data_IF_432717247002
#
_entry.id   IF_432717247002
#
_cell.length_a   1.000
_cell.length_b   1.000
_cell.length_c   1.000
_cell.angle_alpha   90.00
_cell.angle_beta   90.00
_cell.angle_gamma   90.00
#
_symmetry.space_group_name_H-M   'P 1'
#
loop_
_entity.id
_entity.type
_entity.pdbx_description
1 polymer ?
#
# COMPACT_ATOMS: atom_id res chain seq x y z
N UNK A 1 0.72 -10.86 1.98
CA UNK A 1 1.89 -10.28 1.09
C UNK A 1 2.54 -9.57 2.30
N UNK A 2 3.83 -9.83 2.19
CA UNK A 2 5.13 -9.25 3.09
C UNK A 2 5.80 -8.27 2.13
N UNK A 3 5.78 -7.09 2.13
CA UNK A 3 6.66 -6.15 1.71
C UNK A 3 8.19 -5.68 2.85
N UNK A 4 9.39 -5.61 2.16
CA UNK A 4 10.47 -4.79 2.89
C UNK A 4 10.96 -3.85 1.82
N UNK A 5 11.47 -2.68 3.13
CA UNK A 5 11.90 -1.41 2.75
C UNK A 5 12.93 -1.18 3.86
N UNK A 6 13.50 0.19 3.44
CA UNK A 6 14.68 0.72 4.40
C UNK A 6 13.63 2.67 4.58
N UNK A 7 13.42 2.85 5.77
CA UNK A 7 13.65 4.22 5.43
C UNK A 7 14.03 4.93 6.89
N UNK A 8 14.51 5.73 6.48
CA UNK A 8 15.38 6.59 7.65
C UNK A 8 16.25 5.83 8.65
N UNK A 9 16.71 4.44 8.01
CA UNK A 9 17.80 3.95 8.48
C UNK A 9 17.06 2.93 9.26
N UNK A 10 15.72 2.34 8.96
CA UNK A 10 14.95 1.21 9.36
C UNK A 10 15.13 0.59 8.56
N UNK A 11 14.90 -0.76 9.20
CA UNK A 11 14.49 -1.62 8.12
C UNK A 11 13.39 -2.00 8.40
N UNK A 12 11.83 -2.00 7.64
CA UNK A 12 10.97 -1.96 8.00
C UNK A 12 10.31 -3.26 7.30
N UNK A 13 9.45 -3.84 7.92
CA UNK A 13 8.54 -5.16 7.36
C UNK A 13 7.02 -5.06 7.28
N UNK A 14 6.27 -4.85 6.68
CA UNK A 14 4.95 -4.71 6.48
C UNK A 14 4.45 -5.84 6.04
N UNK A 15 3.47 -6.60 6.24
CA UNK A 15 2.93 -7.44 6.18
C UNK A 15 1.37 -6.88 6.17
N UNK A 16 1.26 -6.98 4.28
CA UNK A 16 -0.20 -6.46 3.87
C UNK A 16 -1.14 -6.64 4.52
N UNK A 17 -1.17 -8.50 4.73
CA UNK A 17 -2.93 -9.16 5.20
C UNK A 17 -3.23 -9.09 6.60
N UNK A 18 -2.16 -8.72 7.34
CA UNK A 18 -2.00 -8.76 8.93
C UNK A 18 -2.34 -7.28 9.25
N UNK A 19 -2.24 -6.13 8.47
CA UNK A 19 -1.70 -4.97 8.43
C UNK A 19 -0.50 -4.48 9.60
N UNK A 20 0.24 -5.82 10.00
CA UNK A 20 1.33 -5.56 11.22
C UNK A 20 2.80 -5.08 10.66
N UNK A 21 3.34 -3.97 10.97
CA UNK A 21 4.22 -3.29 10.92
C UNK A 21 5.40 -3.96 11.90
N UNK A 22 6.67 -4.17 11.33
CA UNK A 22 7.82 -4.81 12.16
C UNK A 22 8.99 -3.79 11.63
N UNK A 23 9.84 -3.55 12.92
CA UNK A 23 11.27 -2.91 13.07
C UNK A 23 12.20 -3.59 13.10
N UNK A 24 13.41 -4.41 11.97
CA UNK A 24 13.97 -5.38 12.34
C UNK A 24 15.17 -4.78 12.42
N UNK A 25 16.73 -5.70 12.97
CA UNK A 25 17.92 -5.32 12.07
C UNK A 25 18.09 -6.21 11.17
N UNK A 26 19.63 -5.88 10.59
CA UNK A 26 20.03 -6.36 9.44
C UNK A 26 19.64 -8.14 9.18
N UNK A 27 19.81 -8.94 10.07
CA UNK A 27 19.87 -10.28 10.37
C UNK A 27 18.59 -10.54 10.26
N UNK A 28 17.63 -10.14 11.05
CA UNK A 28 16.28 -10.62 11.01
C UNK A 28 15.84 -10.36 9.64
N UNK A 29 15.93 -8.83 9.41
CA UNK A 29 15.52 -8.44 7.50
C UNK A 29 15.71 -9.69 6.40
N UNK A 30 17.23 -9.75 6.79
CA UNK A 30 17.40 -10.92 5.68
C UNK A 30 17.20 -12.16 5.88
N UNK A 31 16.65 -12.36 6.96
CA UNK A 31 16.42 -13.54 7.49
C UNK A 31 14.66 -13.74 6.55
N UNK A 32 13.57 -13.15 6.93
CA UNK A 32 12.60 -12.48 6.37
C UNK A 32 12.72 -12.55 5.11
N UNK A 33 13.44 -11.95 4.56
CA UNK A 33 13.19 -12.09 2.83
C UNK A 33 13.69 -13.67 2.29
N UNK A 34 14.12 -14.51 3.05
CA UNK A 34 14.41 -15.96 2.77
C UNK A 34 13.35 -17.26 2.96
N UNK A 35 12.67 -16.48 3.72
CA UNK A 35 11.53 -17.42 5.39
C UNK A 35 10.86 -18.44 4.06
N UNK A 36 10.67 -17.79 3.35
CA UNK A 36 9.22 -18.72 2.44
C UNK A 36 9.83 -19.07 0.99
N UNK A 37 11.05 -19.22 1.51
CA UNK A 37 11.64 -19.65 0.23
C UNK A 37 12.89 -20.54 0.36
N UNK A 38 13.51 -21.02 1.31
CA UNK A 38 14.59 -21.52 1.80
C UNK A 38 14.19 -22.36 2.90
N UNK A 39 15.03 -23.32 3.23
CA UNK A 39 15.15 -24.37 4.39
C UNK A 39 15.97 -23.52 5.59
N UNK A 40 15.39 -23.78 6.70
CA UNK A 40 15.83 -23.28 7.95
C UNK A 40 17.76 -23.60 7.41
N UNK A 41 18.32 -24.86 7.53
CA UNK A 41 19.91 -24.84 6.95
C UNK A 41 20.34 -24.09 5.73
N UNK A 42 19.77 -23.85 5.07
CA UNK A 42 20.32 -22.72 3.92
C UNK A 42 20.08 -21.29 4.16
N UNK A 43 19.14 -21.15 5.05
CA UNK A 43 18.47 -19.67 5.62
C UNK A 43 19.74 -19.39 6.94
N UNK A 44 20.68 -20.23 7.87
CA UNK A 44 21.62 -20.81 8.57
C UNK A 44 22.99 -20.38 7.76
N UNK A 45 22.71 -21.08 6.64
CA UNK A 45 24.33 -21.23 6.40
C UNK A 45 24.37 -19.78 5.28
N UNK A 46 23.29 -19.35 4.92
CA UNK A 46 23.30 -17.97 4.12
C UNK A 46 23.60 -16.65 5.15
N UNK A 47 23.21 -16.93 5.67
CA UNK A 47 23.28 -15.45 7.32
C UNK A 47 24.68 -15.66 7.40
N UNK A 48 25.65 -17.01 8.46
CA UNK A 48 26.70 -17.57 8.41
C UNK A 48 27.78 -16.93 7.89
N UNK A 49 27.51 -17.36 6.16
CA UNK A 49 28.61 -16.75 4.94
C UNK A 49 28.41 -15.20 5.54
N UNK A 50 27.23 -14.62 5.10
CA UNK A 50 27.21 -12.89 4.86
C UNK A 50 27.50 -12.26 6.04
N UNK A 51 27.44 -12.69 7.54
CA UNK A 51 27.01 -11.62 8.66
C UNK A 51 28.60 -12.79 9.66
N UNK A 52 29.19 -14.28 9.72
CA UNK A 52 30.08 -14.63 10.38
C UNK A 52 31.20 -14.27 10.85
N UNK A 53 31.41 -12.41 10.24
CA UNK A 53 32.40 -12.37 10.92
C UNK A 53 32.10 -11.54 11.71
N UNK A 54 30.52 -11.22 12.60
CA UNK A 54 30.10 -10.37 13.30
C UNK A 54 30.25 -11.61 14.66
N UNK A 55 30.67 -10.86 16.09
CA UNK A 55 30.74 -11.35 17.04
C UNK A 55 29.17 -11.50 17.85
N UNK A 56 28.15 -10.81 17.55
CA UNK A 56 26.80 -11.24 17.71
C UNK A 56 26.14 -11.56 16.59
N UNK A 57 26.52 -12.60 16.07
CA UNK A 57 25.78 -13.05 15.49
C UNK A 57 26.32 -14.99 14.58
N UNK A 58 25.97 -15.52 15.75
CA UNK A 58 26.16 -16.95 15.87
C UNK A 58 24.98 -17.53 15.37
N UNK A 59 25.15 -18.85 15.14
CA UNK A 59 24.25 -20.18 14.71
C UNK A 59 23.25 -19.96 15.88
N UNK A 60 23.19 -19.69 16.79
CA UNK A 60 22.53 -20.02 17.40
C UNK A 60 21.13 -18.98 17.13
N UNK A 61 22.03 -17.71 17.40
CA UNK A 61 20.91 -16.26 17.25
C UNK A 61 20.38 -16.49 15.89
N UNK A 62 20.91 -16.87 14.49
CA UNK A 62 20.40 -16.69 13.85
C UNK A 62 18.68 -18.04 13.70
N UNK A 63 19.35 -19.17 14.61
CA UNK A 63 18.24 -20.26 14.50
C UNK A 63 16.78 -19.92 15.38
N UNK A 64 17.70 -18.95 16.39
CA UNK A 64 16.75 -18.35 16.86
C UNK A 64 15.69 -17.18 16.99
N UNK A 65 16.02 -16.42 15.60
CA UNK A 65 15.36 -15.06 14.78
C UNK A 65 14.67 -16.12 14.56
N UNK A 66 15.12 -17.19 13.24
CA UNK A 66 13.95 -18.21 12.58
C UNK A 66 12.97 -18.05 13.47
N UNK A 67 13.04 -18.75 14.62
CA UNK A 67 11.87 -19.60 15.51
C UNK A 67 11.03 -17.96 15.62
N UNK A 68 11.68 -16.89 15.89
CA UNK A 68 10.79 -15.86 16.59
C UNK A 68 9.99 -15.54 14.76
N UNK A 69 10.49 -15.89 13.92
CA UNK A 69 9.50 -15.40 12.70
C UNK A 69 8.68 -16.41 12.37
N UNK A 70 8.96 -17.54 12.62
CA UNK A 70 7.67 -19.15 12.88
C UNK A 70 6.96 -18.19 13.68
N UNK A 71 6.99 -17.67 15.05
CA UNK A 71 6.13 -17.53 15.97
C UNK A 71 5.37 -16.77 15.63
N UNK A 72 5.77 -15.33 14.82
CA UNK A 72 5.21 -14.15 13.95
C UNK A 72 4.14 -14.81 13.17
N UNK A 73 4.45 -15.63 12.45
CA UNK A 73 3.65 -16.73 11.07
C UNK A 73 2.98 -17.27 11.69
N UNK A 74 2.66 -17.81 12.80
CA UNK A 74 2.17 -18.95 13.69
C UNK A 74 0.42 -17.99 14.43
N UNK A 75 1.11 -16.64 14.57
CA UNK A 75 0.28 -15.53 15.27
C UNK A 75 -0.30 -14.93 14.57
N UNK A 76 -0.27 -15.19 13.08
CA UNK A 76 -1.03 -14.18 12.36
C UNK A 76 -0.60 -13.11 11.87
N UNK A 77 0.99 -12.78 12.54
CA UNK A 77 1.37 -11.46 12.38
C UNK A 77 2.44 -11.19 11.69
N UNK A 78 3.09 -11.97 10.50
CA UNK A 78 3.56 -12.09 9.67
C UNK A 78 3.24 -13.14 9.03
N UNK A 79 3.54 -12.81 7.12
CA UNK A 79 3.47 -14.10 5.89
C UNK A 79 1.74 -14.91 6.13
N UNK A 80 0.75 -13.74 6.68
CA UNK A 80 -0.90 -14.12 6.73
C UNK A 80 -1.19 -14.18 5.76
N UNK A 81 -2.20 -15.32 5.54
CA UNK A 81 -2.88 -15.70 4.32
C UNK A 81 -3.38 -14.46 3.95
N UNK A 82 -4.07 -14.35 2.54
CA UNK A 82 -4.99 -12.87 1.94
C UNK A 82 -6.48 -13.60 2.56
N UNK A 83 -6.90 -13.17 3.05
CA UNK A 83 -8.57 -13.95 3.25
C UNK A 83 -9.40 -12.81 2.37
N UNK A 84 -8.82 -11.95 1.59
CA UNK A 84 -9.52 -11.03 0.86
C UNK A 84 -9.81 -11.64 -0.59
N UNK A 85 -8.59 -12.85 -0.99
CA UNK A 85 -8.42 -12.57 -2.41
C UNK A 85 -9.66 -13.11 -3.07
N UNK A 86 -10.37 -14.18 -2.61
CA UNK A 86 -11.63 -14.70 -3.21
C UNK A 86 -12.51 -13.97 -3.42
N UNK A 87 -12.38 -12.28 -2.75
CA UNK A 87 -13.69 -11.18 -2.34
C UNK A 87 -13.59 -10.24 -3.80
N UNK A 88 -12.15 -9.93 -3.92
CA UNK A 88 -11.57 -9.14 -5.17
C UNK A 88 -12.44 -9.61 -6.73
N UNK A 89 -12.84 -10.16 -6.91
CA UNK A 89 -13.60 -10.69 -7.72
C UNK A 89 -15.31 -9.94 -7.44
N UNK A 90 -15.46 -10.20 -6.28
CA UNK A 90 -17.01 -10.01 -5.92
C UNK A 90 -16.97 -8.55 -5.84
N UNK A 91 -16.33 -7.66 -5.66
CA UNK A 91 -16.19 -6.32 -5.52
C UNK A 91 -16.41 -5.68 -7.16
N UNK A 92 -15.68 -6.20 -7.91
CA UNK A 92 -15.81 -5.74 -9.31
C UNK A 92 -17.17 -6.02 -10.01
N UNK A 93 -17.62 -7.33 -9.79
CA UNK A 93 -19.17 -7.76 -9.94
C UNK A 93 -20.23 -7.20 -9.48
N UNK A 94 -19.61 -6.80 -7.73
CA UNK A 94 -20.92 -5.92 -7.32
C UNK A 94 -20.96 -4.25 -7.30
N UNK A 95 -19.67 -3.73 -7.69
CA UNK A 95 -19.63 -2.40 -8.57
C UNK A 95 -20.37 -2.30 -9.82
N UNK A 96 -20.50 -3.41 -10.78
CA UNK A 96 -21.06 -3.22 -11.64
C UNK A 96 -20.65 -2.48 -12.85
N UNK A 97 -19.47 -1.90 -12.52
CA UNK A 97 -18.64 -0.52 -13.45
C UNK A 97 -20.06 0.84 -13.42
N UNK A 98 -20.39 0.81 -12.07
CA UNK A 98 -21.87 1.76 -11.87
C UNK A 98 -20.67 3.15 -11.19
N UNK A 99 -21.29 4.32 -11.98
CA UNK A 99 -20.27 5.77 -11.58
C UNK A 99 -21.17 6.07 -10.15
N UNK A 100 -21.33 6.38 -9.46
CA UNK A 100 -21.81 6.93 -8.24
C UNK A 100 -21.69 8.24 -8.16
N UNK A 101 -20.59 9.14 -8.12
CA UNK A 101 -20.02 10.49 -7.77
C UNK A 101 -19.37 10.72 -8.85
N UNK A 102 -19.47 12.31 -9.13
CA UNK A 102 -17.86 12.80 -9.41
C UNK A 102 -17.61 13.89 -8.37
N UNK A 103 -16.09 14.06 -8.59
CA UNK A 103 -15.67 15.39 -8.14
C UNK A 103 -15.07 16.46 -9.21
N UNK A 104 -15.77 17.58 -9.19
CA UNK A 104 -15.23 18.20 -10.60
C UNK A 104 -14.38 19.64 -10.09
N UNK A 105 -13.45 19.60 -10.33
CA UNK A 105 -12.77 21.05 -10.49
C UNK A 105 -13.01 22.14 -11.39
N UNK A 106 -14.17 22.86 -10.59
CA UNK A 106 -14.56 23.65 -11.72
C UNK A 106 -13.77 25.23 -12.10
N UNK A 107 -13.03 25.21 -11.30
CA UNK A 107 -12.20 26.40 -11.43
C UNK A 107 -10.52 26.06 -10.81
N UNK A 108 -9.32 26.35 -11.56
CA UNK A 108 -7.76 26.18 -11.27
C UNK A 108 -7.79 27.10 -11.15
N UNK A 109 -8.31 27.63 -10.25
CA UNK A 109 -7.63 28.97 -9.47
C UNK A 109 -8.45 28.78 -7.73
N UNK A 110 -7.76 29.75 -7.60
CA UNK A 110 -7.89 30.50 -5.78
C UNK A 110 -7.48 31.55 -5.50
N UNK A 111 -7.76 32.22 -4.74
CA UNK A 111 -7.60 33.63 -4.06
C UNK A 111 -6.43 33.13 -3.10
N UNK A 112 -6.49 32.20 -2.20
CA UNK A 112 -5.34 32.21 -1.44
C UNK A 112 -3.98 31.57 -1.67
N UNK A 113 -2.98 31.80 -1.14
CA UNK A 113 -1.82 31.57 -1.49
C UNK A 113 -0.74 30.88 -0.50
N UNK A 114 -1.45 29.25 -0.09
CA UNK A 114 -1.34 28.81 1.11
C UNK A 114 0.15 27.85 0.72
N UNK A 115 1.43 27.87 1.81
CA UNK A 115 2.63 27.78 1.38
C UNK A 115 2.76 25.91 1.25
N UNK A 116 1.39 25.67 2.20
CA UNK A 116 1.50 23.98 2.25
C UNK A 116 0.16 23.68 0.73
N UNK A 117 -0.32 23.93 0.24
CA UNK A 117 -1.06 23.96 -0.95
C UNK A 117 -0.98 22.76 -2.03
N UNK A 118 -1.35 21.75 -2.10
CA UNK A 118 -1.01 20.60 -2.89
C UNK A 118 -1.35 20.98 -4.28
N UNK A 119 -2.05 21.71 -4.23
CA UNK A 119 -2.92 21.89 -5.51
C UNK A 119 -2.48 23.44 -6.33
N UNK A 120 -1.28 24.19 -5.80
CA UNK A 120 -0.34 25.05 -6.49
C UNK A 120 -1.15 26.43 -6.34
N UNK A 121 -2.41 26.60 -5.32
CA UNK A 121 -3.26 27.64 -6.01
C UNK A 121 -4.01 27.19 -6.17
N UNK A 122 -4.56 26.63 -6.59
CA UNK A 122 -5.62 25.63 -7.26
C UNK A 122 -5.47 25.83 -8.88
N UNK A 123 -3.97 25.73 -9.34
CA UNK A 123 -3.69 25.42 -10.78
C UNK A 123 -3.27 24.36 -11.02
N UNK A 124 -2.74 23.51 -9.73
CA UNK A 124 -2.60 22.03 -10.06
C UNK A 124 -1.19 21.85 -11.09
N UNK A 125 -0.16 22.66 -11.07
CA UNK A 125 0.85 23.42 -11.52
C UNK A 125 0.47 22.97 -13.64
N UNK A 126 -0.40 23.43 -13.59
CA UNK A 126 -1.16 23.79 -15.02
C UNK A 126 -1.50 25.57 -14.98
N UNK A 127 -1.81 25.75 -16.17
CA UNK A 127 -2.98 27.35 -16.09
C UNK A 127 -3.66 27.59 -14.96
N UNK A 128 -3.97 28.37 -14.44
CA UNK A 128 -5.71 29.72 -14.52
C UNK A 128 -6.65 29.48 -15.31
N UNK A 129 -7.51 28.32 -15.08
CA UNK A 129 -8.55 28.60 -15.97
C UNK A 129 -10.11 28.09 -15.33
N UNK A 130 -11.42 27.89 -15.86
CA UNK A 130 -12.24 28.02 -15.33
C UNK A 130 -12.66 26.78 -16.47
N UNK A 131 -13.90 25.74 -15.91
CA UNK A 131 -14.92 24.62 -16.31
C UNK A 131 -15.44 25.11 -17.50
N UNK A 132 -15.53 24.81 -18.77
CA UNK A 132 -16.17 25.62 -19.03
C UNK A 132 -17.46 24.74 -19.05
N UNK A 133 -18.67 25.56 -19.32
CA UNK A 133 -20.02 24.62 -19.10
C UNK A 133 -20.72 23.62 -19.82
N UNK A 134 -19.81 23.26 -21.28
CA UNK A 134 -19.64 22.10 -21.98
C UNK A 134 -19.64 20.57 -21.50
N UNK A 135 -18.17 21.28 -20.83
CA UNK A 135 -17.31 20.20 -20.05
C UNK A 135 -18.04 19.68 -19.01
N UNK A 136 -18.71 20.38 -17.94
CA UNK A 136 -19.22 20.45 -16.97
C UNK A 136 -20.77 19.85 -17.28
N UNK A 137 -21.40 20.09 -18.42
CA UNK A 137 -22.60 19.48 -19.01
C UNK A 137 -21.75 18.03 -19.32
N UNK A 138 -21.18 17.75 -19.98
CA UNK A 138 -20.65 16.44 -20.46
C UNK A 138 -20.32 15.18 -19.64
N UNK A 139 -19.83 15.94 -18.28
CA UNK A 139 -19.39 15.43 -16.95
C UNK A 139 -20.65 14.86 -15.95
N UNK A 140 -21.87 15.22 -16.45
CA UNK A 140 -23.02 15.70 -15.72
C UNK A 140 -23.61 14.24 -16.68
N UNK A 141 -23.79 14.43 -18.17
CA UNK A 141 -24.09 13.20 -19.10
C UNK A 141 -23.49 11.93 -18.74
N UNK A 142 -22.32 11.90 -18.57
CA UNK A 142 -21.50 10.90 -18.12
C UNK A 142 -21.86 10.08 -17.03
N UNK A 143 -21.87 10.87 -15.93
CA UNK A 143 -22.64 10.21 -14.81
C UNK A 143 -24.06 9.96 -15.20
N UNK A 144 -25.08 10.54 -15.55
CA UNK A 144 -26.39 10.02 -15.76
C UNK A 144 -26.09 8.22 -16.76
N UNK A 145 -25.45 8.35 -17.59
CA UNK A 145 -25.70 7.77 -18.34
C UNK A 145 -24.57 6.27 -18.19
N UNK A 146 -23.69 6.56 -16.85
CA UNK A 146 -23.35 5.45 -16.40
C UNK A 146 -23.67 4.59 -15.13
N UNK A 147 -24.48 5.68 -14.59
CA UNK A 147 -24.81 5.42 -13.05
C UNK A 147 -26.12 4.53 -12.54
N UNK A 148 -26.30 3.48 -14.30
CA UNK A 148 -27.12 2.41 -14.16
C UNK A 148 -28.73 2.99 -12.99
N UNK A 149 -29.02 2.19 -12.51
CA UNK A 149 -30.60 2.40 -11.43
C UNK A 149 -30.46 3.42 -10.40
N UNK A 150 -28.92 3.42 -10.54
CA UNK A 150 -28.98 4.33 -8.88
C UNK A 150 -29.91 5.92 -8.86
N UNK A 151 -30.60 5.95 -7.87
CA UNK A 151 -31.24 6.54 -8.05
C UNK A 151 -30.90 8.16 -7.00
N UNK A 152 -29.29 7.72 -6.32
CA UNK A 152 -29.17 9.58 -5.67
C UNK A 152 -27.88 8.88 -6.38
N UNK A 153 -27.53 9.96 -6.67
CA UNK A 153 -26.32 10.37 -7.28
C UNK A 153 -25.46 11.45 -6.30
N UNK A 154 -24.08 12.03 -6.65
CA UNK A 154 -23.31 12.68 -6.07
C UNK A 154 -22.62 13.40 -6.96
N UNK A 155 -22.27 14.90 -6.64
CA UNK A 155 -21.94 15.97 -8.02
C UNK A 155 -21.13 16.89 -6.87
N UNK A 156 -19.67 16.39 -6.41
CA UNK A 156 -18.58 17.71 -5.33
C UNK A 156 -18.12 18.82 -6.49
N UNK A 157 -17.98 20.08 -5.76
CA UNK A 157 -17.20 20.98 -6.80
C UNK A 157 -15.83 21.44 -6.22
#
# INVERSE_FOLDING_TARGET
MVHQYQLNGYNIVLDSCSGSIHVVDEVAYDIIALFETHTPEEIVAAMLEKYGGRPDVTEEDVRGCIQDVQALKDAGKLFSPDTFADMAGTFKERSGNVVKALCLHVAHTCNLNCEYCFASQGKYHGDRALMSFEVGKQALDFLMDHSGTRRNLEVDF
#
